data_IF_381566179325
#
_entry.id   IF_381566179325
#
_cell.length_a   1.000
_cell.length_b   1.000
_cell.length_c   1.000
_cell.angle_alpha   90.00
_cell.angle_beta   90.00
_cell.angle_gamma   90.00
#
_symmetry.space_group_name_H-M   'P 1'
#
loop_
_entity.id
_entity.type
_entity.pdbx_description
1 polymer ?
#
# COMPACT_ATOMS: atom_id res chain seq x y z
N UNK A 1 -21.67 -1.37 4.29
CA UNK A 1 -21.48 -2.79 3.42
C UNK A 1 -20.85 -3.21 2.53
N UNK A 2 -20.68 -2.42 1.40
CA UNK A 2 -19.72 -3.00 0.42
C UNK A 2 -17.89 -3.57 1.15
N UNK A 3 -17.44 -2.84 1.48
CA UNK A 3 -16.51 -2.84 2.33
C UNK A 3 -16.45 -3.89 3.09
N UNK A 4 -17.44 -4.71 3.43
CA UNK A 4 -17.63 -5.66 4.36
C UNK A 4 -17.74 -6.91 3.54
N UNK A 5 -18.19 -6.57 2.64
CA UNK A 5 -18.68 -8.20 1.91
C UNK A 5 -18.14 -9.12 1.19
N UNK A 6 -18.65 -10.43 2.02
CA UNK A 6 -17.94 -11.50 1.89
C UNK A 6 -17.03 -11.61 3.71
N UNK A 7 -17.27 -10.74 4.34
CA UNK A 7 -16.71 -10.54 5.32
C UNK A 7 -17.75 -10.77 6.23
N UNK A 8 -18.51 -10.48 6.31
CA UNK A 8 -20.19 -10.70 7.44
C UNK A 8 -20.22 -12.19 7.49
N UNK A 9 -20.84 -12.04 8.79
CA UNK A 9 -22.06 -13.83 9.09
C UNK A 9 -20.13 -14.45 9.61
N UNK A 10 -18.77 -14.08 9.60
CA UNK A 10 -17.94 -15.33 10.02
C UNK A 10 -17.66 -14.90 11.75
N UNK A 11 -18.51 -14.19 12.63
CA UNK A 11 -18.09 -14.38 13.58
C UNK A 11 -17.14 -13.04 14.15
N UNK A 12 -16.66 -12.43 13.02
CA UNK A 12 -15.58 -11.33 13.37
C UNK A 12 -16.12 -10.22 13.64
N UNK A 13 -14.94 -9.20 14.40
CA UNK A 13 -15.55 -7.80 14.98
C UNK A 13 -15.05 -7.21 14.25
N UNK A 14 -15.71 -5.99 13.92
CA UNK A 14 -15.86 -4.75 13.07
C UNK A 14 -15.68 -3.47 13.84
N UNK A 15 -14.51 -2.97 14.08
CA UNK A 15 -14.48 -1.44 14.98
C UNK A 15 -14.73 -0.14 13.45
N UNK A 16 -15.34 1.01 13.83
CA UNK A 16 -16.12 1.84 12.95
C UNK A 16 -15.88 3.25 13.81
N UNK A 17 -15.11 4.15 13.02
CA UNK A 17 -15.22 5.40 13.77
C UNK A 17 -16.42 5.81 14.06
N UNK A 18 -16.83 7.27 14.37
CA UNK A 18 -17.97 7.85 15.03
C UNK A 18 -18.89 7.87 13.99
N UNK A 19 -17.68 8.45 12.10
CA UNK A 19 -19.07 8.65 10.84
C UNK A 19 -19.24 7.40 10.68
N UNK A 20 -19.09 6.74 11.13
CA UNK A 20 -19.42 5.04 10.30
C UNK A 20 -20.26 4.28 10.94
N UNK A 21 -20.20 4.84 12.65
CA UNK A 21 -21.36 4.44 13.44
C UNK A 21 -22.74 5.10 13.30
N UNK A 22 -23.86 3.70 13.05
CA UNK A 22 -25.17 4.04 13.38
C UNK A 22 -25.73 2.98 14.15
N UNK A 23 -26.85 3.05 14.89
CA UNK A 23 -27.53 2.10 15.33
C UNK A 23 -28.50 1.07 14.89
N UNK A 24 -28.94 1.89 13.27
CA UNK A 24 -29.37 0.65 12.28
C UNK A 24 -28.04 -0.33 11.72
N UNK A 25 -27.20 -0.13 11.84
CA UNK A 25 -26.15 -0.30 11.49
C UNK A 25 -25.93 -1.17 12.63
N UNK A 26 -25.59 -1.27 13.49
CA UNK A 26 -25.09 -2.09 15.00
C UNK A 26 -26.40 -3.08 15.25
N UNK A 27 -27.84 -2.84 14.91
CA UNK A 27 -28.86 -3.54 14.67
C UNK A 27 -28.53 -4.99 13.57
N UNK A 28 -28.13 -4.08 12.80
CA UNK A 28 -28.16 -5.10 11.11
C UNK A 28 -27.13 -6.29 11.20
N UNK A 29 -26.33 -5.81 12.11
CA UNK A 29 -25.00 -6.73 12.01
C UNK A 29 -25.05 -7.31 13.41
N UNK A 30 -25.49 -7.47 14.47
CA UNK A 30 -26.25 -8.65 15.21
C UNK A 30 -27.01 -9.32 14.67
N UNK A 31 -27.43 -9.12 13.69
CA UNK A 31 -28.79 -10.37 13.15
C UNK A 31 -28.08 -10.77 12.36
N UNK A 32 -26.53 -10.40 11.33
CA UNK A 32 -25.61 -10.86 10.62
C UNK A 32 -24.35 -11.37 11.25
N UNK A 33 -24.63 -12.00 12.64
CA UNK A 33 -23.46 -12.88 13.33
C UNK A 33 -22.14 -11.81 13.31
N UNK A 34 -22.23 -10.69 12.95
CA UNK A 34 -20.85 -9.64 13.16
C UNK A 34 -20.86 -8.47 14.45
N UNK A 35 -19.90 -8.49 14.77
CA UNK A 35 -19.57 -7.38 16.18
C UNK A 35 -19.25 -6.75 15.74
N UNK A 36 -20.19 -5.07 15.78
CA UNK A 36 -20.05 -3.98 15.32
C UNK A 36 -19.15 -3.25 17.05
N UNK A 37 -18.35 -2.27 17.02
CA UNK A 37 -17.42 -1.63 18.05
C UNK A 37 -17.50 -0.30 16.83
N UNK A 38 -18.06 0.78 17.63
CA UNK A 38 -17.72 1.97 17.35
C UNK A 38 -18.31 3.11 18.41
N UNK A 39 -17.89 4.33 17.98
CA UNK A 39 -18.32 5.53 18.54
C UNK A 39 -19.46 6.27 18.51
N UNK A 40 -20.59 6.07 19.43
CA UNK A 40 -21.82 7.18 19.44
C UNK A 40 -22.47 7.80 20.40
N UNK A 41 -22.55 9.32 20.39
CA UNK A 41 -23.51 10.05 20.80
C UNK A 41 -24.91 9.94 21.38
N UNK A 42 -25.16 8.93 20.92
CA UNK A 42 -26.76 8.78 20.94
C UNK A 42 -27.51 7.32 21.30
N UNK A 43 -27.92 7.23 22.98
CA UNK A 43 -28.96 6.54 23.10
C UNK A 43 -29.48 5.11 23.17
N UNK A 44 -28.57 4.20 22.83
CA UNK A 44 -28.48 2.92 23.60
C UNK A 44 -27.02 2.43 24.46
N UNK A 45 -27.22 1.92 25.54
CA UNK A 45 -26.44 1.61 26.93
C UNK A 45 -25.12 1.44 25.79
N UNK A 46 -24.09 2.76 26.08
CA UNK A 46 -22.75 3.17 25.68
C UNK A 46 -22.14 2.89 26.74
N UNK A 47 -20.96 2.58 26.62
CA UNK A 47 -20.08 2.66 27.93
C UNK A 47 -19.51 4.11 27.40
N UNK A 48 -19.89 4.58 28.54
CA UNK A 48 -19.37 6.03 29.13
C UNK A 48 -18.32 5.80 29.77
N UNK A 49 -17.01 5.90 29.25
CA UNK A 49 -15.30 6.39 30.27
C UNK A 49 -15.19 7.93 30.39
N UNK A 50 -15.05 8.42 31.44
CA UNK A 50 -14.69 9.52 31.55
C UNK A 50 -13.02 9.24 31.43
N UNK A 51 -12.15 9.86 30.94
CA UNK A 51 -10.63 10.42 31.20
C UNK A 51 -10.68 11.76 31.16
N UNK A 52 -9.83 12.51 29.98
CA UNK A 52 -9.97 13.98 29.86
C UNK A 52 -10.91 14.37 29.48
N UNK A 53 -11.95 13.95 28.66
CA UNK A 53 -13.26 14.09 28.16
C UNK A 53 -13.98 12.82 27.96
N UNK A 54 -15.59 13.31 27.99
CA UNK A 54 -16.04 12.00 27.83
C UNK A 54 -16.12 11.00 26.39
N UNK A 55 -15.77 10.18 26.61
CA UNK A 55 -15.77 8.94 25.71
C UNK A 55 -16.88 8.24 25.93
N UNK A 56 -17.91 7.78 24.40
CA UNK A 56 -18.62 7.02 24.49
C UNK A 56 -18.93 5.86 23.22
N UNK A 57 -18.91 4.83 24.40
CA UNK A 57 -18.51 3.38 23.30
C UNK A 57 -19.58 2.76 22.83
N UNK A 58 -20.04 2.59 21.72
CA UNK A 58 -21.07 1.56 21.44
C UNK A 58 -20.28 0.13 20.68
N UNK A 59 -20.76 -1.04 22.06
CA UNK A 59 -19.95 -2.11 21.36
C UNK A 59 -21.04 -3.67 21.50
N UNK A 60 -21.52 -4.07 20.67
CA UNK A 60 -22.39 -5.53 20.66
C UNK A 60 -21.81 -6.35 21.68
N UNK A 61 -20.12 -6.43 21.64
CA UNK A 61 -19.99 -8.21 22.90
C UNK A 61 -19.28 -7.61 23.85
N UNK A 62 -18.97 -6.59 23.75
CA UNK A 62 -17.68 -6.25 25.81
C UNK A 62 -18.76 -5.87 26.53
N UNK A 63 -18.64 -6.51 27.84
CA UNK A 63 -19.12 -6.00 28.84
C UNK A 63 -18.75 -4.63 29.40
N UNK A 64 -18.90 -4.14 30.61
CA UNK A 64 -18.50 -3.48 31.23
C UNK A 64 -17.01 -3.47 31.91
N UNK A 65 -16.33 -4.48 31.69
CA UNK A 65 -15.00 -4.98 32.25
C UNK A 65 -13.91 -4.31 31.83
N UNK A 66 -13.15 -3.97 32.74
CA UNK A 66 -11.51 -3.15 33.12
C UNK A 66 -10.82 -3.81 32.44
N UNK A 67 -10.09 -3.07 31.65
CA UNK A 67 -8.53 -3.74 30.78
C UNK A 67 -7.34 -3.52 32.16
N UNK A 68 -6.11 -4.11 32.05
CA UNK A 68 -5.06 -3.21 32.81
C UNK A 68 -4.85 -1.97 33.05
N UNK A 69 -4.99 -1.22 32.13
CA UNK A 69 -4.77 0.13 32.06
C UNK A 69 -5.45 1.27 32.85
N UNK A 70 -6.70 0.39 33.56
CA UNK A 70 -7.87 0.79 34.32
C UNK A 70 -8.91 1.39 33.23
N UNK A 71 -8.71 1.69 31.96
CA UNK A 71 -9.42 1.67 30.70
C UNK A 71 -10.61 0.79 30.52
N UNK A 72 -11.31 0.95 29.89
CA UNK A 72 -12.15 -0.38 29.39
C UNK A 72 -11.95 -1.14 28.61
N UNK A 73 -12.10 -2.68 28.95
CA UNK A 73 -11.39 -3.47 27.42
C UNK A 73 -11.91 -2.89 26.43
N UNK A 74 -12.80 -2.42 25.96
CA UNK A 74 -13.71 -2.20 24.71
C UNK A 74 -13.11 -1.33 24.07
N UNK A 75 -12.43 0.24 25.28
CA UNK A 75 -11.65 1.13 24.33
C UNK A 75 -10.65 0.76 24.05
N UNK A 76 -9.33 -0.34 24.64
CA UNK A 76 -8.42 -1.07 24.76
C UNK A 76 -8.26 -1.68 23.48
N UNK A 77 -9.06 -2.53 23.13
CA UNK A 77 -9.76 -2.91 21.91
C UNK A 77 -9.71 -2.87 20.70
N UNK A 78 -10.21 -1.21 20.76
CA UNK A 78 -10.50 -0.31 20.06
C UNK A 78 -9.07 0.51 19.39
N UNK A 79 -8.47 0.89 20.25
CA UNK A 79 -7.13 1.62 20.48
C UNK A 79 -6.06 0.64 19.91
N UNK A 80 -6.24 -0.64 20.14
CA UNK A 80 -5.65 -1.53 18.97
C UNK A 80 -6.19 -1.84 17.55
N UNK A 81 -7.13 -1.89 17.20
CA UNK A 81 -8.06 -2.05 15.90
C UNK A 81 -7.24 -0.59 15.65
N UNK A 82 -7.78 0.77 15.84
CA UNK A 82 -7.19 1.98 14.93
C UNK A 82 -5.68 1.84 14.72
N UNK A 83 -4.49 1.09 15.53
CA UNK A 83 -3.42 1.26 15.21
C UNK A 83 -2.89 0.52 14.07
N UNK A 84 -3.91 -0.68 13.47
CA UNK A 84 -3.23 -1.19 12.58
C UNK A 84 -3.61 -0.60 11.09
N UNK A 85 -4.39 0.57 11.41
CA UNK A 85 -5.27 1.42 10.14
C UNK A 85 -4.14 2.76 10.45
N UNK A 86 -3.40 3.13 11.12
CA UNK A 86 -2.53 4.12 11.34
C UNK A 86 -1.06 3.59 11.45
N UNK A 87 -0.53 3.01 11.47
CA UNK A 87 0.54 2.14 11.46
C UNK A 87 0.78 1.71 9.64
N UNK A 88 -0.45 1.09 9.25
CA UNK A 88 -0.21 0.94 7.44
C UNK A 88 -0.06 2.74 7.09
N UNK A 89 -0.78 3.33 7.44
CA UNK A 89 -0.65 4.64 6.82
C UNK A 89 0.26 5.60 7.01
N UNK A 90 1.16 5.01 8.45
CA UNK A 90 2.51 5.49 9.01
C UNK A 90 3.47 5.44 7.75
N UNK A 91 3.68 3.94 7.76
CA UNK A 91 4.57 3.43 6.63
C UNK A 91 4.15 3.65 5.21
N UNK A 92 2.91 4.08 4.86
CA UNK A 92 2.63 4.35 3.92
C UNK A 92 3.29 6.23 3.37
N UNK A 93 3.37 6.96 4.81
CA UNK A 93 4.07 8.15 4.54
C UNK A 93 5.68 7.97 4.67
N UNK A 94 6.02 6.92 4.66
CA UNK A 94 7.84 7.00 4.85
C UNK A 94 8.71 6.80 3.50
N UNK A 95 7.77 6.07 2.81
CA UNK A 95 8.09 5.80 1.27
C UNK A 95 7.07 6.52 -0.03
N UNK A 96 7.09 7.67 0.25
CA UNK A 96 6.18 8.12 -1.04
C UNK A 96 6.97 7.92 -1.91
N UNK A 97 6.07 7.93 -3.33
CA UNK A 97 6.28 7.98 -4.40
C UNK A 97 6.68 9.26 -5.11
N UNK A 98 8.00 9.48 -5.42
CA UNK A 98 8.33 10.82 -5.64
C UNK A 98 8.70 11.28 -6.90
N UNK A 99 7.99 10.86 -7.80
CA UNK A 99 7.75 10.89 -9.62
C UNK A 99 6.89 11.79 -9.92
N UNK A 100 7.00 13.55 -9.69
CA UNK A 100 5.79 14.20 -10.61
C UNK A 100 5.96 13.62 -11.76
N UNK A 101 4.14 13.36 -11.68
CA UNK A 101 3.27 12.92 -12.72
C UNK A 101 1.90 13.53 -12.75
N UNK A 102 1.49 13.99 -14.20
CA UNK A 102 -0.07 15.01 -13.99
C UNK A 102 -0.89 13.87 -14.37
N UNK A 103 -0.47 12.52 -14.56
CA UNK A 103 -1.27 11.44 -14.35
C UNK A 103 -1.81 10.83 -13.37
N UNK A 104 -3.20 11.18 -12.39
CA UNK A 104 -3.28 10.64 -11.04
C UNK A 104 -3.34 9.29 -11.23
N UNK A 105 -3.68 8.52 -12.15
CA UNK A 105 -3.55 6.86 -12.20
C UNK A 105 -2.13 6.16 -11.86
N UNK A 106 -0.93 6.80 -12.34
CA UNK A 106 0.24 6.41 -12.19
C UNK A 106 0.58 6.76 -10.39
N UNK A 107 -0.15 7.56 -9.79
CA UNK A 107 0.13 7.73 -8.29
C UNK A 107 -0.47 6.69 -7.89
N UNK A 108 -1.60 6.02 -8.24
CA UNK A 108 -2.49 5.31 -7.22
C UNK A 108 -1.63 4.23 -7.40
N UNK A 109 -1.47 3.71 -8.48
CA UNK A 109 -0.60 1.99 -9.39
C UNK A 109 0.47 2.17 -8.20
N UNK A 110 1.49 3.77 -8.23
CA UNK A 110 2.77 2.93 -7.47
C UNK A 110 2.41 3.14 -5.63
N UNK A 111 1.13 3.65 -5.30
CA UNK A 111 0.29 3.66 -3.92
C UNK A 111 0.14 2.20 -3.56
N UNK A 112 -0.36 1.48 -4.44
CA UNK A 112 -1.28 -0.21 -4.48
C UNK A 112 0.16 -0.94 -4.04
N UNK A 113 1.67 -0.92 -5.46
CA UNK A 113 2.49 -1.20 -5.49
C UNK A 113 3.04 -1.23 -3.79
N UNK A 114 3.65 -0.34 -3.47
CA UNK A 114 5.04 0.12 -2.46
C UNK A 114 4.02 0.13 -1.37
N UNK A 115 2.57 0.39 -1.21
CA UNK A 115 2.65 1.11 -0.10
C UNK A 115 1.56 -0.32 0.38
N UNK A 116 0.78 -0.52 -0.36
CA UNK A 116 -0.25 -1.56 0.17
C UNK A 116 0.32 -3.01 -0.03
N UNK A 117 0.19 -3.36 -1.22
CA UNK A 117 1.49 -4.84 -1.76
C UNK A 117 2.61 -5.03 -0.54
N UNK A 118 3.71 -4.32 -0.48
CA UNK A 118 4.68 -4.44 0.32
C UNK A 118 4.36 -4.51 1.48
N UNK A 119 3.37 -3.72 2.45
CA UNK A 119 3.83 -3.78 3.49
C UNK A 119 3.17 -4.70 4.25
N UNK A 120 1.51 -5.32 3.34
CA UNK A 120 0.83 -6.81 3.35
C UNK A 120 1.81 -7.51 3.74
N UNK A 121 2.74 -7.93 2.74
CA UNK A 121 3.61 -8.51 2.05
C UNK A 121 5.09 -8.91 3.33
N UNK A 122 5.17 -7.89 4.03
CA UNK A 122 6.06 -7.74 4.80
C UNK A 122 5.60 -8.24 6.16
N UNK A 123 4.08 -7.45 6.45
CA UNK A 123 3.47 -8.59 7.50
C UNK A 123 3.19 -9.61 7.52
N UNK A 124 3.07 -10.53 6.67
CA UNK A 124 2.66 -11.58 6.40
C UNK A 124 3.87 -12.28 6.48
N UNK A 125 5.09 -11.63 5.87
CA UNK A 125 6.45 -12.70 6.33
C UNK A 125 6.83 -12.48 7.63
N UNK A 126 6.60 -11.75 8.49
CA UNK A 126 6.91 -11.27 9.90
C UNK A 126 6.10 -12.12 11.20
N UNK A 127 4.87 -11.95 10.74
CA UNK A 127 3.75 -12.66 11.27
C UNK A 127 3.99 -14.35 11.38
N UNK A 128 4.44 -14.94 9.87
CA UNK A 128 4.32 -16.37 9.44
C UNK A 128 5.72 -16.65 9.78
N UNK A 129 7.14 -16.18 9.63
CA UNK A 129 8.18 -16.51 9.42
C UNK A 129 8.83 -16.24 10.27
N UNK A 130 9.58 -14.71 10.15
CA UNK A 130 10.85 -14.10 10.92
C UNK A 130 10.30 -12.64 11.12
N UNK A 131 10.68 -11.95 12.16
CA UNK A 131 11.15 -10.66 11.97
C UNK A 131 11.97 -9.98 10.93
N UNK A 132 11.43 -9.39 10.04
CA UNK A 132 12.21 -8.90 9.33
C UNK A 132 11.75 -7.13 8.84
N UNK A 133 13.21 -6.07 9.08
CA UNK A 133 12.79 -4.69 8.43
C UNK A 133 12.04 -4.67 7.63
N UNK A 134 11.09 -3.52 7.56
CA UNK A 134 10.60 -3.17 6.23
C UNK A 134 11.59 -2.43 4.97
N UNK A 135 12.59 -2.08 5.24
CA UNK A 135 13.63 -1.35 4.57
C UNK A 135 14.62 -2.63 3.71
N UNK A 136 14.51 -4.03 4.66
CA UNK A 136 15.88 -5.07 4.33
C UNK A 136 14.24 -5.86 2.94
N UNK A 137 13.41 -6.03 3.45
CA UNK A 137 12.53 -6.26 2.12
C UNK A 137 12.23 -5.62 1.44
N UNK A 138 12.52 -4.37 1.51
CA UNK A 138 12.62 -3.59 -0.37
C UNK A 138 13.83 -3.98 -0.90
N UNK A 139 14.69 -4.03 -0.20
CA UNK A 139 16.16 -4.03 -1.17
C UNK A 139 16.42 -5.19 -1.50
N UNK A 140 15.51 -6.39 -0.65
CA UNK A 140 15.74 -8.00 -1.43
C UNK A 140 14.79 -8.01 -2.65
N UNK A 141 13.94 -7.27 -2.40
CA UNK A 141 12.47 -7.45 -3.72
C UNK A 141 13.33 -6.14 -4.62
N UNK A 142 13.74 -5.28 -4.06
CA UNK A 142 14.49 -4.62 -5.71
C UNK A 142 15.53 -5.23 -6.09
N UNK A 143 16.49 -6.22 -5.51
CA UNK A 143 17.77 -6.97 -5.64
C UNK A 143 17.28 -8.38 -6.61
N UNK A 144 16.19 -8.19 -6.29
CA UNK A 144 15.34 -10.14 -6.86
C UNK A 144 14.66 -9.54 -7.63
N UNK A 145 14.40 -8.45 -8.40
CA UNK A 145 13.66 -7.84 -9.20
C UNK A 145 15.16 -7.17 -10.41
N UNK A 146 16.36 -6.58 -10.01
CA UNK A 146 17.40 -6.67 -10.83
C UNK A 146 18.02 -7.59 -11.84
N UNK A 147 17.99 -8.21 -11.25
CA UNK A 147 18.71 -9.81 -11.08
C UNK A 147 17.63 -10.68 -12.62
N UNK A 148 16.52 -10.83 -12.32
CA UNK A 148 15.83 -10.88 -13.50
C UNK A 148 15.80 -10.18 -14.94
N UNK A 149 16.48 -9.22 -14.28
CA UNK A 149 16.18 -8.27 -16.01
C UNK A 149 17.68 -8.65 -16.49
N UNK A 150 18.84 -8.76 -15.27
CA UNK A 150 19.80 -9.34 -15.85
C UNK A 150 20.02 -10.69 -16.58
N UNK A 151 19.47 -11.60 -16.40
CA UNK A 151 18.54 -12.90 -17.30
C UNK A 151 17.83 -12.76 -18.03
N UNK A 152 17.05 -11.62 -17.88
CA UNK A 152 15.98 -11.70 -19.37
C UNK A 152 16.75 -10.87 -20.18
N UNK A 153 18.12 -9.96 -19.72
CA UNK A 153 19.08 -9.36 -20.90
C UNK A 153 19.77 -10.05 -21.66
N UNK A 154 20.34 -11.18 -20.79
CA UNK A 154 21.48 -12.34 -21.34
C UNK A 154 20.49 -13.05 -22.52
N UNK A 155 19.11 -13.38 -21.85
CA UNK A 155 18.55 -13.88 -23.18
C UNK A 155 17.94 -13.43 -24.27
N UNK A 156 17.45 -11.97 -23.87
CA UNK A 156 17.26 -10.90 -25.32
C UNK A 156 18.76 -10.10 -26.19
N UNK A 157 20.37 -11.60 -26.25
CA UNK A 157 21.03 -11.38 -27.06
C UNK A 157 20.51 -11.08 -28.33
N UNK A 158 20.30 -9.71 -28.98
CA UNK A 158 19.51 -9.61 -29.92
C UNK A 158 21.14 -9.75 -31.05
N UNK A 159 20.33 -10.97 -31.85
CA UNK A 159 21.38 -11.18 -32.96
C UNK A 159 21.28 -9.95 -33.68
N UNK A 160 22.21 -9.05 -34.54
CA UNK A 160 22.13 -8.49 -35.57
C UNK A 160 22.33 -9.33 -36.82
N UNK A 161 21.03 -9.23 -37.47
CA UNK A 161 21.22 -9.89 -38.90
C UNK A 161 21.59 -9.23 -40.04
N UNK A 162 22.40 -9.66 -40.99
CA UNK A 162 22.80 -8.37 -41.86
C UNK A 162 21.64 -8.61 -43.04
N UNK A 163 20.86 -8.33 -42.80
CA UNK A 163 19.24 -7.59 -43.91
C UNK A 163 19.80 -8.30 -45.51
N UNK A 164 20.13 -8.51 -46.11
CA UNK A 164 20.76 -8.54 -47.55
C UNK A 164 19.88 -7.50 -48.52
N UNK A 165 20.28 -6.23 -48.22
CA UNK A 165 19.35 -5.25 -48.75
C UNK A 165 19.35 -3.93 -49.68
N UNK A 166 19.96 -3.33 -50.33
CA UNK A 166 20.33 -2.03 -50.67
C UNK A 166 20.63 -1.14 -49.49
N UNK A 167 22.48 -1.24 -49.12
CA UNK A 167 22.79 -0.16 -47.92
C UNK A 167 22.17 1.07 -48.58
N UNK A 168 21.40 1.38 -48.10
CA UNK A 168 20.99 3.49 -48.05
C UNK A 168 22.40 4.06 -47.97
N UNK A 169 22.91 4.34 -49.37
CA UNK A 169 24.11 5.06 -49.53
C UNK A 169 23.69 6.45 -48.40
N UNK A 170 24.68 6.01 -46.90
CA UNK A 170 24.64 7.16 -45.86
C UNK A 170 25.54 8.50 -46.61
N UNK A 171 25.23 9.80 -46.44
CA UNK A 171 25.51 10.49 -46.95
C UNK A 171 27.26 10.55 -46.21
N UNK A 172 28.06 11.17 -46.82
CA UNK A 172 30.04 11.25 -46.65
C UNK A 172 30.01 11.63 -45.03
N UNK A 173 29.15 12.96 -44.75
CA UNK A 173 29.08 13.47 -43.45
C UNK A 173 28.42 12.37 -42.25
N UNK A 174 27.84 11.89 -42.47
CA UNK A 174 27.01 10.53 -41.56
C UNK A 174 28.35 8.91 -41.33
N UNK A 175 29.19 9.06 -42.50
CA UNK A 175 30.16 7.93 -42.29
C UNK A 175 30.99 8.52 -41.62
N UNK A 176 31.73 9.78 -41.86
CA UNK A 176 32.43 10.49 -41.10
C UNK A 176 32.34 10.60 -39.68
N UNK A 177 31.19 11.25 -39.34
CA UNK A 177 30.85 11.43 -37.80
C UNK A 177 31.09 10.14 -37.37
N UNK A 178 30.53 8.88 -38.25
CA UNK A 178 30.39 7.61 -37.11
C UNK A 178 32.04 7.09 -37.11
N UNK A 179 32.91 7.21 -38.26
CA UNK A 179 34.43 7.15 -37.69
C UNK A 179 35.04 7.89 -37.06
N UNK A 180 34.95 9.31 -36.95
CA UNK A 180 35.73 10.43 -35.96
C UNK A 180 34.98 10.41 -34.39
N UNK A 181 33.45 9.36 -34.33
CA UNK A 181 32.73 9.87 -33.24
C UNK A 181 32.19 11.41 -32.78
N UNK A 182 32.76 11.76 -33.94
CA UNK A 182 32.23 13.36 -33.80
C UNK A 182 30.45 14.08 -33.95
N UNK A 183 29.89 14.69 -33.26
CA UNK A 183 28.39 15.06 -33.57
C UNK A 183 28.59 15.83 -34.68
N UNK A 184 27.52 15.50 -36.04
CA UNK A 184 27.58 15.84 -37.33
C UNK A 184 27.16 17.13 -37.22
N UNK A 185 26.64 17.69 -36.48
CA UNK A 185 27.38 19.28 -35.93
C UNK A 185 28.45 20.22 -36.25
N UNK A 186 29.25 19.27 -35.42
CA UNK A 186 30.49 20.01 -35.71
C UNK A 186 31.07 19.54 -36.61
N UNK A 187 31.05 19.17 -37.73
CA UNK A 187 31.60 19.28 -38.85
C UNK A 187 31.06 19.90 -40.12
N UNK A 188 29.66 20.73 -39.49
CA UNK A 188 29.01 21.45 -40.44
C UNK A 188 29.74 22.92 -40.54
N UNK A 189 30.75 23.15 -39.56
CA UNK A 189 31.74 24.82 -39.05
C UNK A 189 32.61 24.59 -40.10
N UNK A 190 33.14 23.97 -40.51
CA UNK A 190 34.27 23.87 -41.03
C UNK A 190 34.54 24.25 -43.03
N UNK A 191 33.29 24.32 -43.42
CA UNK A 191 32.71 25.21 -44.86
C UNK A 191 32.44 26.17 -44.55
#
# INVERSE_FOLDING_TARGET
>A
MKLMDGLLDEGRRLYTYNWNTSLPLAERLVQSRTRLMGINKSGITVLKCRDKRDILTLSTTHDAAMGENRKPQVVEDYNQAELHVDTSDQMASYSPFFRRTKNWYIRLFHHLLTQTALVNAWRLYNDNIQRFTFSDLKIDVIECLLDNERLNAITTRHSLEELTGPRLSLGRDVALAIETGRRKKDLALQM
#
